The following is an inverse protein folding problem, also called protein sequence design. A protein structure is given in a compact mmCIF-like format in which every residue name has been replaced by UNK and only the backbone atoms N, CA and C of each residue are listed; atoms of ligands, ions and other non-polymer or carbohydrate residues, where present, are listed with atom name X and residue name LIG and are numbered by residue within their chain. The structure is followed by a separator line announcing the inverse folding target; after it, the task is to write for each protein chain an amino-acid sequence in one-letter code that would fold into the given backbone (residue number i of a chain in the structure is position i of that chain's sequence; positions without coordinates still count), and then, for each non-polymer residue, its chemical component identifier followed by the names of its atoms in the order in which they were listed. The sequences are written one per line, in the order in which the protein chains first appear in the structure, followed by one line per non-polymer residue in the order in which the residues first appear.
data_IF_494668379562
#
_entry.id   IF_494668379562
#
_cell.length_a   1.000
_cell.length_b   1.000
_cell.length_c   1.000
_cell.angle_alpha   90.00
_cell.angle_beta   90.00
_cell.angle_gamma   90.00
#
_symmetry.space_group_name_H-M   'P 1'
#
loop_
_entity.id
_entity.type
_entity.pdbx_description
1 polymer ?
#
# COMPACT_ATOMS: atom_id res chain seq x y z
N UNK A 1 2.16 -27.61 -2.93
CA UNK A 1 3.00 -26.62 -2.84
C UNK A 1 2.14 -25.32 -3.61
N UNK A 2 2.77 -24.04 -3.03
CA UNK A 2 2.02 -23.11 -3.68
C UNK A 2 2.25 -22.60 -4.65
N UNK A 3 1.36 -22.41 -5.86
CA UNK A 3 1.67 -21.69 -6.77
C UNK A 3 2.73 -20.16 -7.08
N UNK A 4 3.33 -19.81 -8.14
CA UNK A 4 3.97 -18.74 -7.70
C UNK A 4 2.86 -17.44 -7.26
N UNK A 5 1.91 -17.34 -7.97
CA UNK A 5 1.18 -16.08 -7.75
C UNK A 5 0.37 -15.99 -5.49
N UNK A 6 0.16 -17.32 -5.66
CA UNK A 6 0.49 -17.44 -3.73
C UNK A 6 1.61 -16.82 -3.04
N UNK A 7 2.22 -17.46 -3.20
CA UNK A 7 3.90 -17.11 -3.20
C UNK A 7 4.12 -15.24 -2.93
N UNK A 8 3.62 -14.66 -4.31
CA UNK A 8 3.88 -13.56 -4.60
C UNK A 8 2.92 -12.40 -4.10
N UNK A 9 1.34 -13.07 -3.81
CA UNK A 9 0.40 -12.39 -2.97
C UNK A 9 0.49 -12.67 -1.20
N UNK A 10 1.64 -13.80 -0.89
CA UNK A 10 1.42 -14.25 0.64
C UNK A 10 2.63 -12.70 1.22
N UNK A 11 3.40 -12.80 0.10
CA UNK A 11 4.76 -11.70 0.61
C UNK A 11 4.01 -10.76 0.18
N UNK A 12 3.62 -9.94 -0.62
CA UNK A 12 2.25 -8.85 -0.34
C UNK A 12 1.89 -8.60 0.51
N UNK A 13 0.95 -9.51 1.38
CA UNK A 13 0.25 -9.28 2.70
C UNK A 13 1.02 -9.44 3.35
N UNK A 14 2.09 -9.82 3.85
CA UNK A 14 3.23 -9.70 4.91
C UNK A 14 4.05 -8.55 4.85
N UNK A 15 4.54 -7.99 3.51
CA UNK A 15 4.99 -6.79 3.49
C UNK A 15 3.89 -5.84 3.89
N UNK A 16 2.73 -5.58 3.75
CA UNK A 16 1.86 -4.59 3.59
C UNK A 16 1.70 -4.68 5.01
N UNK A 17 1.33 -5.56 6.21
CA UNK A 17 0.68 -5.46 7.61
C UNK A 17 2.38 -4.97 8.12
N UNK A 18 4.04 -5.51 8.14
CA UNK A 18 4.96 -4.87 8.29
C UNK A 18 4.80 -3.32 8.08
N UNK A 19 4.10 -2.78 7.40
CA UNK A 19 4.40 -1.03 7.18
C UNK A 19 2.89 -0.64 7.92
N UNK A 20 1.81 -1.32 8.36
CA UNK A 20 0.53 -0.83 8.65
C UNK A 20 0.38 -1.14 10.36
N UNK A 21 1.91 -1.94 11.20
CA UNK A 21 2.09 -2.23 12.36
C UNK A 21 0.47 -2.78 13.18
N UNK A 22 0.79 -2.18 14.55
CA UNK A 22 0.20 -2.14 15.20
C UNK A 22 -1.47 -1.17 14.87
N UNK A 23 -1.42 -0.06 13.98
CA UNK A 23 -2.24 0.81 13.52
C UNK A 23 -3.62 0.34 13.18
N UNK A 24 -3.48 -0.63 12.50
CA UNK A 24 -4.04 -1.12 11.14
C UNK A 24 -4.79 -0.35 10.25
N UNK A 25 -4.01 0.67 9.98
CA UNK A 25 -3.78 1.81 8.98
C UNK A 25 -2.58 2.23 7.95
N UNK A 26 -2.50 2.44 7.24
CA UNK A 26 -1.64 3.24 6.65
C UNK A 26 -1.61 5.15 6.56
N UNK A 27 -0.64 5.50 7.07
CA UNK A 27 -0.70 7.49 6.55
C UNK A 27 0.04 7.62 4.91
N UNK A 28 -0.50 8.39 5.05
CA UNK A 28 0.24 8.80 3.58
C UNK A 28 1.78 8.96 3.50
N UNK A 29 2.58 8.67 4.90
CA UNK A 29 4.06 8.69 5.44
C UNK A 29 4.50 6.99 4.94
N UNK A 30 3.51 6.25 5.52
CA UNK A 30 3.51 4.54 5.59
C UNK A 30 3.91 4.55 4.42
N UNK A 31 2.56 4.56 3.13
CA UNK A 31 2.60 4.47 2.34
C UNK A 31 3.74 5.07 1.44
N UNK A 32 3.91 6.08 1.42
CA UNK A 32 5.37 6.63 0.40
C UNK A 32 6.51 5.69 1.31
N UNK A 33 6.66 5.33 2.25
CA UNK A 33 8.15 4.58 2.43
C UNK A 33 7.75 2.96 2.06
N UNK A 34 6.68 2.31 2.10
CA UNK A 34 6.59 1.31 1.37
C UNK A 34 6.59 1.61 -0.31
N UNK A 35 5.85 2.43 -0.84
CA UNK A 35 6.74 2.42 -2.37
C UNK A 35 8.10 2.59 -2.27
N UNK A 36 8.78 3.33 -1.64
CA UNK A 36 10.29 3.50 -1.90
C UNK A 36 10.94 2.35 -1.79
N UNK A 37 10.43 1.73 -0.74
CA UNK A 37 11.29 -0.22 -0.41
C UNK A 37 10.92 -0.97 -1.18
N UNK A 38 9.67 -1.23 -1.85
CA UNK A 38 9.19 -2.40 -2.33
C UNK A 38 8.83 -2.39 -3.94
N UNK A 39 8.67 -0.88 -4.00
CA UNK A 39 8.72 -0.52 -5.95
C UNK A 39 9.43 0.43 -6.04
N UNK A 40 11.17 0.12 -5.77
CA UNK A 40 12.07 1.41 -6.26
C UNK A 40 11.93 1.42 -7.84
N UNK A 41 11.70 -0.22 -8.50
CA UNK A 41 12.29 0.10 -9.87
C UNK A 41 11.12 0.65 -10.91
N UNK A 42 9.69 0.54 -9.77
CA UNK A 42 8.67 1.67 -10.38
C UNK A 42 8.92 3.32 -10.31
N UNK A 43 9.62 3.14 -9.36
CA UNK A 43 9.74 4.73 -9.14
C UNK A 43 10.79 5.30 -10.11
N UNK A 44 11.83 4.12 -9.73
CA UNK A 44 13.33 4.97 -11.02
C UNK A 44 12.69 5.08 -12.63
N UNK A 45 11.77 3.88 -13.04
CA UNK A 45 11.21 3.97 -14.26
C UNK A 45 9.88 4.88 -14.67
N UNK A 46 9.36 5.89 -13.67
CA UNK A 46 8.24 6.09 -13.84
C UNK A 46 8.33 7.57 -14.80
N UNK A 47 7.44 7.97 -15.64
CA UNK A 47 7.72 8.83 -16.77
C UNK A 47 6.85 9.85 -15.99
N UNK A 48 5.73 9.32 -15.18
CA UNK A 48 5.37 10.89 -14.74
C UNK A 48 5.52 11.23 -13.41
N UNK A 49 5.90 12.18 -12.87
CA UNK A 49 6.62 12.44 -11.76
C UNK A 49 5.24 12.93 -10.57
N UNK A 50 3.90 12.99 -11.11
CA UNK A 50 2.82 12.77 -10.09
C UNK A 50 1.91 11.33 -9.84
N UNK A 51 2.80 10.52 -10.58
CA UNK A 51 2.18 8.46 -10.93
C UNK A 51 1.84 8.53 -8.79
N UNK A 52 2.93 8.97 -7.94
CA UNK A 52 2.64 8.33 -6.66
C UNK A 52 1.87 9.06 -6.00
N UNK A 53 1.33 10.78 -6.22
CA UNK A 53 0.52 11.43 -5.74
C UNK A 53 -0.74 11.06 -5.79
N UNK A 54 -0.89 10.54 -7.45
CA UNK A 54 -2.01 10.41 -8.03
C UNK A 54 -3.11 8.97 -7.19
N UNK A 55 -1.59 7.84 -7.61
CA UNK A 55 -1.88 6.47 -6.66
C UNK A 55 -2.28 6.99 -5.72
N UNK A 56 -1.52 7.96 -4.66
CA UNK A 56 -2.14 8.29 -2.82
C UNK A 56 -3.68 8.86 -2.64
N UNK A 57 -3.63 9.61 -3.96
CA UNK A 57 -4.51 10.46 -3.91
C UNK A 57 -6.18 9.36 -3.85
N UNK A 58 -5.73 8.77 -4.80
CA UNK A 58 -6.99 7.86 -5.56
C UNK A 58 -7.32 6.56 -3.84
N UNK A 59 -6.24 6.46 -3.46
CA UNK A 59 -6.47 5.22 -2.53
C UNK A 59 -7.04 6.18 -0.95
N UNK A 60 -6.68 7.54 -0.75
CA UNK A 60 -7.39 8.47 0.05
C UNK A 60 -8.85 8.99 -0.52
N UNK A 61 -9.14 8.66 -1.73
CA UNK A 61 -11.01 8.55 -2.12
C UNK A 61 -11.50 7.83 -2.27
N UNK A 62 -10.75 6.71 -1.44
CA UNK A 62 -11.31 5.40 -0.84
C UNK A 62 -11.61 5.11 0.81
N UNK A 63 -12.08 7.18 1.43
CA UNK A 63 -12.12 6.88 2.28
C UNK A 63 -13.40 6.13 3.17
N UNK A 64 -12.71 5.19 3.83
CA UNK A 64 -13.65 4.35 4.48
C UNK A 64 -14.59 4.78 5.00
N UNK A 65 -16.15 4.40 4.26
CA UNK A 65 -17.54 5.39 4.70
C UNK A 65 -18.03 3.68 5.58
N UNK A 66 -17.08 4.09 7.37
CA UNK A 66 -17.11 3.29 7.98
C UNK A 66 -17.88 4.54 8.99
N UNK A 67 -19.33 4.41 9.05
CA UNK A 67 -19.83 4.65 11.00
C UNK A 67 -19.34 3.03 11.33
N UNK A 68 -18.63 2.74 11.95
CA UNK A 68 -18.74 1.71 13.20
C UNK A 68 -19.47 2.00 13.78
N UNK A 69 -20.76 1.59 13.51
CA UNK A 69 -21.90 1.29 14.26
C UNK A 69 -21.24 1.58 15.35
N UNK A 70 -21.73 2.14 17.04
CA UNK A 70 -21.69 1.66 17.92
C UNK A 70 -22.50 0.58 18.50
N UNK A 71 -22.10 -0.73 19.23
CA UNK A 71 -22.23 -1.66 19.91
C UNK A 71 -23.59 -2.18 19.61
#
# INVERSE_FOLDING_TARGET
MPSQMEHVMETKMFTFHKFVGDKGYLTKEDLRVLMEKEFPGFLENQKDPLAVDKIMKDLDQCRDARPLAPQ
#
